data_IF_286682057649
#
_entry.id   IF_286682057649
#
_cell.length_a   1.000
_cell.length_b   1.000
_cell.length_c   1.000
_cell.angle_alpha   90.00
_cell.angle_beta   90.00
_cell.angle_gamma   90.00
#
_symmetry.space_group_name_H-M   'P 1'
#
loop_
_entity.id
_entity.type
_entity.pdbx_description
1 polymer ?
#
# COMPACT_ATOMS: atom_id res chain seq x y z
N UNK A 1 39.06 4.57 8.44
CA UNK A 1 37.64 4.16 9.11
C UNK A 1 36.67 3.96 8.07
N UNK A 2 36.46 2.65 7.72
CA UNK A 2 35.61 2.24 6.79
C UNK A 2 34.20 1.82 7.40
N UNK A 3 33.45 3.57 7.14
CA UNK A 3 31.79 3.58 7.43
C UNK A 3 31.28 3.18 6.59
N UNK A 4 30.88 1.72 6.77
CA UNK A 4 29.80 1.12 5.94
C UNK A 4 28.39 1.21 6.20
N UNK A 5 27.99 1.97 5.23
CA UNK A 5 26.43 2.93 5.35
C UNK A 5 25.29 1.60 5.12
N UNK A 6 25.75 0.67 4.53
CA UNK A 6 24.99 -0.58 3.87
C UNK A 6 25.24 -1.88 4.97
N UNK A 7 24.24 -2.83 5.34
CA UNK A 7 24.16 -3.87 6.01
C UNK A 7 23.03 -4.69 5.16
N UNK A 8 23.25 -6.20 5.08
CA UNK A 8 22.73 -7.11 4.39
C UNK A 8 22.02 -8.16 5.45
N UNK A 9 20.48 -7.82 5.47
CA UNK A 9 19.83 -8.81 6.56
C UNK A 9 18.63 -9.64 5.48
N UNK A 10 19.06 -10.91 5.66
CA UNK A 10 17.90 -11.88 4.88
C UNK A 10 18.06 -11.49 3.74
N UNK A 11 19.15 -11.30 3.06
CA UNK A 11 19.10 -11.11 1.67
C UNK A 11 19.12 -9.79 0.90
N UNK A 12 18.31 -9.10 1.94
CA UNK A 12 17.76 -7.60 1.41
C UNK A 12 19.11 -6.40 1.76
N UNK A 13 19.45 -5.74 1.12
CA UNK A 13 20.06 -4.46 1.44
C UNK A 13 19.58 -3.40 2.35
N UNK A 14 20.38 -2.38 3.36
CA UNK A 14 19.48 -1.70 4.19
C UNK A 14 20.78 -0.96 4.62
N UNK A 15 19.92 0.50 4.88
CA UNK A 15 20.65 1.45 5.55
C UNK A 15 21.29 1.01 6.95
N UNK A 16 22.28 1.27 7.25
CA UNK A 16 22.83 0.80 9.02
C UNK A 16 21.84 2.04 9.96
N UNK A 17 20.89 1.27 10.80
CA UNK A 17 20.56 2.25 11.84
C UNK A 17 19.23 2.57 11.14
N UNK A 18 18.45 2.46 10.20
CA UNK A 18 17.81 2.50 9.39
C UNK A 18 16.44 1.85 8.84
N UNK A 19 15.48 1.50 8.90
CA UNK A 19 14.84 0.95 8.30
C UNK A 19 14.08 1.27 6.33
N UNK A 20 15.15 1.77 5.91
CA UNK A 20 14.86 2.51 4.72
C UNK A 20 16.26 1.53 3.92
N UNK A 21 15.48 0.68 2.76
CA UNK A 21 16.43 -0.12 1.66
C UNK A 21 17.02 0.46 0.90
N UNK A 22 18.45 -0.26 0.90
CA UNK A 22 19.37 0.73 -0.37
C UNK A 22 18.90 0.73 -1.90
N UNK A 23 17.97 -0.25 -2.54
CA UNK A 23 17.34 -0.33 -3.58
C UNK A 23 16.25 1.10 -3.33
N UNK A 24 15.27 1.30 -2.58
CA UNK A 24 14.91 2.87 -2.86
C UNK A 24 15.43 4.17 -2.98
N UNK A 25 16.96 4.24 -2.85
CA UNK A 25 17.84 5.13 -2.74
C UNK A 25 18.18 4.72 -3.84
N UNK A 26 18.77 3.64 -4.83
CA UNK A 26 19.26 3.67 -6.18
C UNK A 26 18.49 3.93 -7.09
N UNK A 27 17.26 3.29 -6.80
CA UNK A 27 16.26 3.66 -7.62
C UNK A 27 15.58 5.06 -8.24
N UNK A 28 15.94 5.74 -6.97
CA UNK A 28 15.38 7.54 -7.07
C UNK A 28 16.70 8.07 -7.57
N UNK A 29 18.08 7.44 -7.25
CA UNK A 29 19.28 7.91 -7.82
C UNK A 29 19.11 7.97 -9.56
N UNK A 30 19.00 6.42 -9.81
CA UNK A 30 18.81 6.37 -11.02
C UNK A 30 17.59 7.10 -11.99
N UNK A 31 16.37 7.41 -11.17
CA UNK A 31 15.73 8.61 -11.68
C UNK A 31 16.26 9.82 -12.14
N UNK A 32 17.21 10.29 -12.04
CA UNK A 32 17.72 11.35 -11.92
C UNK A 32 17.80 12.25 -10.70
N UNK A 33 17.12 11.26 -9.74
CA UNK A 33 17.39 13.09 -8.15
C UNK A 33 18.99 12.69 -7.61
N UNK A 34 18.90 14.50 -7.36
CA UNK A 34 20.66 14.50 -6.75
C UNK A 34 20.46 14.00 -5.37
N UNK A 35 21.27 13.47 -4.92
CA UNK A 35 21.41 13.16 -3.35
C UNK A 35 20.76 13.61 -2.74
N UNK A 36 21.27 15.33 -2.83
CA UNK A 36 20.31 16.31 -1.69
C UNK A 36 18.81 16.46 -1.55
N UNK A 37 17.92 16.19 -2.82
CA UNK A 37 16.97 16.02 -3.18
C UNK A 37 16.43 14.52 -2.56
N UNK A 38 17.10 13.69 -2.91
CA UNK A 38 16.75 12.14 -2.13
C UNK A 38 16.57 12.59 -0.85
N UNK A 39 17.60 13.65 -0.13
CA UNK A 39 17.59 13.16 1.55
C UNK A 39 16.33 14.31 1.95
N UNK A 40 16.36 15.07 1.23
CA UNK A 40 15.28 15.80 1.67
C UNK A 40 13.49 15.95 1.89
N UNK A 41 13.54 15.31 0.27
CA UNK A 41 12.04 15.08 -0.20
C UNK A 41 11.48 13.83 -0.44
N UNK A 42 12.71 12.64 -0.32
CA UNK A 42 12.69 11.32 -0.30
C UNK A 42 12.32 10.54 1.03
N UNK A 43 13.67 11.04 1.43
CA UNK A 43 14.12 10.16 3.06
C UNK A 43 14.47 11.40 3.77
N UNK A 44 13.46 12.21 4.18
CA UNK A 44 14.12 13.56 5.52
C UNK A 44 14.17 12.64 6.68
N UNK A 45 14.31 11.37 7.16
CA UNK A 45 14.82 10.70 8.24
C UNK A 45 16.09 10.20 8.18
N UNK A 46 16.83 10.17 6.74
CA UNK A 46 18.49 10.25 6.37
C UNK A 46 19.01 10.87 6.65
N UNK A 47 20.12 11.25 7.00
CA UNK A 47 20.99 11.94 6.74
C UNK A 47 21.77 12.13 5.32
N UNK A 48 21.87 13.53 4.84
CA UNK A 48 22.83 13.53 3.27
C UNK A 48 23.98 12.58 3.71
N UNK A 49 24.70 12.92 4.66
CA UNK A 49 26.01 11.52 4.84
C UNK A 49 25.25 10.19 4.34
N UNK A 50 24.55 9.49 5.09
CA UNK A 50 23.69 8.27 4.48
C UNK A 50 23.62 7.88 3.36
N UNK A 51 22.82 9.35 2.20
CA UNK A 51 22.72 9.05 1.38
C UNK A 51 23.35 9.31 0.23
N UNK A 52 24.58 9.83 0.36
CA UNK A 52 26.10 9.85 0.03
C UNK A 52 26.53 8.17 0.27
N UNK A 53 26.74 7.81 1.34
CA UNK A 53 27.57 6.74 1.50
C UNK A 53 26.40 5.56 0.72
N UNK A 54 25.63 5.69 0.45
CA UNK A 54 24.48 4.34 -0.21
C UNK A 54 24.71 4.51 -1.52
N UNK A 55 24.98 5.88 -2.08
CA UNK A 55 25.24 5.60 -3.64
C UNK A 55 26.60 5.67 -3.85
N UNK A 56 27.34 5.60 -2.91
CA UNK A 56 28.96 5.30 -2.82
C UNK A 56 29.34 3.59 -2.97
N UNK A 57 28.01 2.84 -2.17
CA UNK A 57 28.01 1.40 -1.88
C UNK A 57 27.57 1.05 -2.89
N UNK A 58 26.71 1.74 -3.77
CA UNK A 58 26.02 1.18 -5.02
C UNK A 58 27.19 1.85 -5.95
N UNK A 59 27.88 2.40 -6.28
CA UNK A 59 28.60 2.53 -7.74
C UNK A 59 29.60 1.60 -7.19
N UNK A 60 30.20 1.15 -6.05
CA UNK A 60 31.50 0.35 -5.80
C UNK A 60 30.84 -1.47 -6.55
N UNK A 61 29.50 -1.66 -6.32
CA UNK A 61 28.94 -2.62 -6.37
C UNK A 61 27.99 -2.97 -7.12
N UNK A 62 27.69 -2.23 -8.35
CA UNK A 62 27.08 -1.73 -9.18
C UNK A 62 26.23 -3.09 -9.72
N UNK A 63 27.10 -3.84 -10.48
CA UNK A 63 26.85 -5.29 -11.23
C UNK A 63 25.64 -6.34 -10.06
N UNK A 64 26.58 -6.23 -9.14
CA UNK A 64 26.11 -7.15 -8.19
C UNK A 64 24.65 -6.96 -7.45
N UNK A 65 24.30 -5.51 -6.96
CA UNK A 65 23.27 -4.48 -6.95
C UNK A 65 22.06 -4.23 -7.95
N UNK A 66 22.28 -4.41 -9.49
CA UNK A 66 21.49 -3.93 -10.39
C UNK A 66 20.98 -5.66 -10.62
N UNK A 67 21.58 -6.56 -10.52
CA UNK A 67 21.30 -8.25 -10.90
C UNK A 67 20.36 -8.37 -9.54
N UNK A 68 20.75 -7.89 -8.44
CA UNK A 68 19.79 -8.30 -7.13
C UNK A 68 18.37 -7.35 -7.47
N UNK A 69 18.47 -6.26 -8.08
CA UNK A 69 17.32 -5.71 -8.37
C UNK A 69 16.69 -6.06 -9.53
N UNK A 70 17.20 -6.41 -10.25
CA UNK A 70 16.40 -7.12 -11.53
C UNK A 70 15.76 -8.39 -11.53
N UNK A 71 16.14 -8.65 -10.08
CA UNK A 71 15.54 -10.23 -10.06
C UNK A 71 14.46 -9.82 -8.73
N UNK A 72 14.60 -8.78 -7.78
CA UNK A 72 13.53 -8.63 -7.41
C UNK A 72 12.23 -7.44 -8.00
N UNK A 73 12.18 -6.62 -8.94
CA UNK A 73 11.39 -6.28 -9.92
C UNK A 73 10.75 -7.55 -11.14
N UNK A 74 11.34 -8.54 -10.71
CA UNK A 74 10.85 -9.81 -11.91
C UNK A 74 9.85 -10.54 -10.77
N UNK A 75 10.33 -10.77 -9.34
CA UNK A 75 9.26 -11.32 -8.40
C UNK A 75 8.20 -10.23 -7.93
N UNK A 76 8.44 -8.94 -8.33
CA UNK A 76 7.20 -8.20 -7.59
C UNK A 76 6.31 -8.08 -8.76
N UNK A 77 6.58 -8.26 -10.22
CA UNK A 77 5.66 -8.41 -11.13
C UNK A 77 5.23 -9.88 -11.50
N UNK A 78 5.78 -10.66 -11.12
CA UNK A 78 5.08 -11.93 -11.09
C UNK A 78 4.12 -11.67 -10.15
N UNK A 79 4.28 -11.36 -8.77
CA UNK A 79 2.80 -11.21 -7.71
C UNK A 79 2.09 -10.41 -8.12
N UNK A 80 2.60 -8.85 -8.59
CA UNK A 80 1.26 -8.15 -9.16
C UNK A 80 0.52 -9.20 -10.80
N UNK A 81 0.90 -9.76 -11.36
CA UNK A 81 0.02 -10.68 -12.26
C UNK A 81 -0.66 -11.57 -11.49
N UNK A 82 -0.45 -12.50 -10.31
CA UNK A 82 -1.08 -13.35 -9.71
C UNK A 82 -2.14 -12.72 -9.13
N UNK A 83 -2.24 -11.53 -8.50
CA UNK A 83 -3.17 -10.82 -7.50
C UNK A 83 -4.33 -10.06 -8.64
N UNK A 84 -3.73 -9.93 -9.70
CA UNK A 84 -4.75 -9.15 -11.11
C UNK A 84 -5.55 -10.36 -11.80
N UNK A 85 -5.21 -11.77 -11.51
CA UNK A 85 -5.90 -12.94 -11.89
C UNK A 85 -6.71 -13.47 -11.01
N UNK A 86 -6.09 -13.36 -9.71
CA UNK A 86 -7.59 -13.67 -8.88
C UNK A 86 -8.01 -12.49 -8.39
N UNK A 87 -8.22 -11.04 -8.65
CA UNK A 87 -9.25 -10.22 -8.32
C UNK A 87 -9.73 -10.24 -9.57
N UNK A 88 -9.45 -11.19 -10.91
CA UNK A 88 -10.69 -11.01 -12.01
C UNK A 88 -11.91 -11.76 -11.53
N UNK A 89 -11.51 -13.22 -11.17
CA UNK A 89 -12.10 -14.15 -10.62
C UNK A 89 -13.10 -13.72 -9.46
N UNK A 90 -12.72 -13.09 -8.65
CA UNK A 90 -13.55 -12.60 -7.48
C UNK A 90 -14.60 -11.58 -8.30
N UNK A 91 -14.53 -10.37 -8.91
CA UNK A 91 -15.57 -9.90 -9.93
C UNK A 91 -16.33 -10.48 -10.44
N UNK A 92 -15.98 -11.61 -11.85
CA UNK A 92 -16.99 -12.21 -12.41
C UNK A 92 -18.08 -13.06 -11.38
N UNK A 93 -17.27 -13.63 -10.07
CA UNK A 93 -18.21 -14.37 -9.37
C UNK A 93 -19.59 -14.11 -8.44
N UNK A 94 -18.90 -12.35 -8.43
CA UNK A 94 -19.96 -11.29 -7.99
C UNK A 94 -21.24 -11.00 -8.60
N UNK A 95 -20.47 -10.61 -9.81
CA UNK A 95 -21.60 -10.39 -10.99
C UNK A 95 -22.69 -11.82 -11.22
N UNK A 96 -22.15 -13.36 -11.20
CA UNK A 96 -23.24 -14.29 -11.39
C UNK A 96 -24.08 -14.43 -9.75
N UNK A 97 -23.55 -13.88 -9.30
CA UNK A 97 -24.66 -14.24 -7.82
C UNK A 97 -25.86 -12.96 -7.29
N UNK A 98 -25.37 -12.15 -8.26
CA UNK A 98 -26.65 -10.57 -8.68
C UNK A 98 -27.59 -11.13 -8.97
N UNK A 99 -27.54 -12.54 -9.77
CA UNK A 99 -28.76 -12.59 -10.67
C UNK A 99 -29.59 -14.12 -10.70
N UNK A 100 -29.46 -14.79 -9.47
CA UNK A 100 -30.08 -15.86 -8.84
C UNK A 100 -31.56 -15.17 -8.23
N UNK A 101 -32.94 -14.81 -8.70
CA UNK A 101 -33.82 -15.32 -8.86
C UNK A 101 -34.20 -14.49 -7.77
N UNK A 102 -34.98 -13.45 -7.95
CA UNK A 102 -35.71 -12.55 -7.55
C UNK A 102 -37.44 -12.96 -7.75
N UNK A 103 -37.32 -14.03 -6.24
CA UNK A 103 -38.68 -14.28 -6.75
C UNK A 103 -39.05 -15.32 -4.83
N UNK A 104 -38.20 -14.91 -3.89
CA UNK A 104 -37.87 -14.79 -2.46
C UNK A 104 -39.14 -13.83 -2.11
N UNK A 105 -40.56 -14.03 -1.90
CA UNK A 105 -40.88 -13.02 -1.17
C UNK A 105 -40.69 -13.21 0.52
N UNK A 106 -39.84 -12.32 1.13
CA UNK A 106 -38.95 -12.12 2.09
C UNK A 106 -40.14 -11.60 3.24
N UNK A 107 -40.72 -12.82 3.83
CA UNK A 107 -41.54 -12.40 4.99
C UNK A 107 -41.06 -11.98 6.12
N UNK A 108 -41.23 -11.18 7.16
CA UNK A 108 -40.61 -10.96 8.54
C UNK A 108 -41.23 -12.17 9.29
N UNK A 109 -39.93 -12.56 9.96
CA UNK A 109 -40.54 -13.83 10.91
C UNK A 109 -41.97 -13.22 11.94
N UNK A 110 -42.08 -14.68 12.18
CA UNK A 110 -43.18 -14.49 12.85
C UNK A 110 -43.66 -13.49 14.22
N UNK A 111 -42.87 -13.66 14.60
CA UNK A 111 -42.35 -13.03 15.86
C UNK A 111 -41.96 -11.14 16.01
N UNK A 112 -41.67 -10.86 14.54
CA UNK A 112 -41.92 -9.48 14.57
C UNK A 112 -43.14 -8.65 14.01
N UNK A 113 -44.09 -9.69 13.34
CA UNK A 113 -45.03 -9.47 12.28
C UNK A 113 -45.96 -8.60 13.65
N UNK A 114 -46.37 -7.32 13.36
CA UNK A 114 -47.49 -6.58 14.27
C UNK A 114 -46.91 -5.48 15.47
N UNK A 115 -45.18 -5.60 15.63
CA UNK A 115 -44.71 -5.01 16.72
C UNK A 115 -43.82 -3.35 16.45
N UNK A 116 -43.68 -3.39 15.23
CA UNK A 116 -43.12 -2.22 14.43
C UNK A 116 -44.45 -1.65 13.69
N UNK A 117 -45.11 -0.35 14.15
CA UNK A 117 -45.36 0.56 13.74
C UNK A 117 -44.65 1.57 13.18
N UNK A 118 -44.12 1.88 12.22
CA UNK A 118 -43.19 3.16 12.00
C UNK A 118 -44.19 3.69 11.18
N UNK A 119 -44.51 4.81 12.43
CA UNK A 119 -45.62 5.83 11.71
C UNK A 119 -44.43 6.84 11.70
N UNK A 120 -44.50 6.98 10.16
CA UNK A 120 -43.41 8.22 9.25
C UNK A 120 -43.35 9.12 9.89
N UNK A 121 -41.94 10.10 10.16
CA UNK A 121 -41.34 10.80 10.20
C UNK A 121 -40.57 10.99 11.00
N UNK A 122 -39.48 10.58 10.66
CA UNK A 122 -37.90 10.04 10.95
C UNK A 122 -37.02 11.75 10.40
N UNK A 123 -37.73 11.39 9.09
CA UNK A 123 -36.40 12.39 8.19
C UNK A 123 -36.91 14.02 8.54
N UNK A 124 -37.93 14.25 8.51
CA UNK A 124 -38.37 15.65 9.23
C UNK A 124 -37.69 16.06 10.45
N UNK A 125 -37.47 15.72 11.48
CA UNK A 125 -37.58 15.82 12.98
C UNK A 125 -36.18 16.08 13.26
N UNK A 126 -35.07 16.40 12.53
CA UNK A 126 -34.27 16.07 12.84
C UNK A 126 -33.08 17.40 12.05
N UNK A 127 -33.31 19.21 12.82
CA UNK A 127 -32.60 20.01 12.17
C UNK A 127 -31.48 19.88 11.90
N UNK A 128 -31.38 20.66 10.49
CA UNK A 128 -29.76 20.33 9.97
C UNK A 128 -28.69 21.16 10.71
N UNK A 129 -28.58 21.32 12.22
CA UNK A 129 -28.26 22.00 13.05
C UNK A 129 -27.35 20.74 13.94
N UNK A 130 -27.67 19.49 13.97
CA UNK A 130 -27.41 18.45 14.59
C UNK A 130 -26.51 17.54 14.33
N UNK A 131 -25.90 17.94 13.07
CA UNK A 131 -24.91 17.61 12.02
C UNK A 131 -23.29 18.07 12.92
N UNK A 132 -23.53 18.80 13.96
CA UNK A 132 -22.02 19.46 14.62
C UNK A 132 -21.45 17.67 14.97
N UNK A 133 -21.15 17.24 14.32
CA UNK A 133 -19.80 15.91 14.77
C UNK A 133 -18.61 16.94 14.69
N UNK A 134 -18.32 17.46 15.83
CA UNK A 134 -17.32 18.06 16.46
C UNK A 134 -16.17 18.91 15.88
N UNK A 135 -15.42 19.89 16.66
CA UNK A 135 -14.58 20.75 17.31
C UNK A 135 -13.18 20.38 16.63
#
# INVERSE_FOLDING_TARGET
MNNSYVEQRDHAYWLIGTRVSLDSIVVTFLQGLSPETIATECFPSLTLEQVYGAIAYYLGHRSEIDAYLEQADAEFAALRQATREQESLFYETSLTIGQSDSNGKRQPHPDIAGKMKITGEIFDSIPEADWDLCE
#
